data_IF_852012473066
#
_entry.id   IF_852012473066
#
_cell.length_a   1.000
_cell.length_b   1.000
_cell.length_c   1.000
_cell.angle_alpha   90.00
_cell.angle_beta   90.00
_cell.angle_gamma   90.00
#
_symmetry.space_group_name_H-M   'P 1'
#
loop_
_entity.id
_entity.type
_entity.pdbx_description
1 polymer ?
#
# COMPACT_ATOMS: atom_id res chain seq x y z
N UNK A 1 -20.18 -16.78 -15.59
CA UNK A 1 -20.84 -17.53 -14.44
C UNK A 1 -19.61 -17.27 -13.35
N UNK A 2 -20.08 -16.47 -12.31
CA UNK A 2 -18.99 -16.21 -11.19
C UNK A 2 -19.38 -17.50 -10.18
N UNK A 3 -18.34 -17.99 -10.16
CA UNK A 3 -18.70 -19.21 -9.42
C UNK A 3 -18.57 -18.68 -8.02
N UNK A 4 -19.56 -18.21 -6.78
CA UNK A 4 -19.16 -17.74 -5.18
C UNK A 4 -18.27 -19.19 -5.15
N UNK A 5 -16.63 -19.16 -5.24
CA UNK A 5 -15.87 -19.71 -3.91
C UNK A 5 -15.92 -19.46 -2.63
N UNK A 6 -16.89 -20.26 -1.75
CA UNK A 6 -16.71 -20.21 -0.64
C UNK A 6 -15.20 -20.58 0.01
N UNK A 7 -14.80 -19.47 1.09
CA UNK A 7 -13.47 -19.69 1.67
C UNK A 7 -14.05 -20.13 3.18
N UNK A 8 -13.27 -21.67 3.24
CA UNK A 8 -13.59 -22.47 4.74
C UNK A 8 -12.90 -21.48 5.42
N UNK A 9 -13.22 -21.64 6.92
CA UNK A 9 -12.65 -20.57 7.74
C UNK A 9 -11.01 -21.15 8.59
N UNK A 10 -11.55 -22.61 8.67
CA UNK A 10 -10.04 -23.46 8.46
C UNK A 10 -8.94 -22.97 7.41
N UNK A 11 -9.62 -23.16 6.20
CA UNK A 11 -8.43 -22.28 5.64
C UNK A 11 -7.61 -21.15 6.06
N UNK A 12 -8.27 -20.22 5.99
CA UNK A 12 -8.39 -18.90 6.59
C UNK A 12 -7.00 -18.87 8.01
N UNK A 13 -7.72 -19.59 8.83
CA UNK A 13 -6.69 -20.09 10.12
C UNK A 13 -5.77 -20.72 9.67
N UNK A 14 -5.25 -22.14 8.63
CA UNK A 14 -4.24 -22.68 8.54
C UNK A 14 -3.26 -21.71 7.93
N UNK A 15 -3.72 -20.65 6.96
CA UNK A 15 -3.08 -19.41 6.62
C UNK A 15 -2.43 -18.48 7.25
N UNK A 16 -3.00 -17.94 8.12
CA UNK A 16 -2.79 -17.13 9.19
C UNK A 16 -1.78 -17.85 10.34
N UNK A 17 -1.93 -18.94 10.43
CA UNK A 17 -0.94 -19.70 10.94
C UNK A 17 0.69 -19.46 10.62
N UNK A 18 0.84 -19.05 9.43
CA UNK A 18 2.50 -19.43 9.20
C UNK A 18 2.80 -18.06 9.07
N UNK A 19 1.51 -16.70 9.47
CA UNK A 19 1.90 -15.46 9.46
C UNK A 19 3.04 -15.03 10.52
N UNK A 20 4.34 -14.43 10.67
CA UNK A 20 4.95 -13.67 11.44
C UNK A 20 4.73 -12.44 11.88
N UNK A 21 3.75 -12.44 13.14
CA UNK A 21 2.97 -11.86 14.22
C UNK A 21 3.96 -10.02 14.26
N UNK A 22 4.94 -10.58 14.22
CA UNK A 22 5.72 -9.17 14.88
C UNK A 22 6.27 -8.58 13.45
N UNK A 23 5.70 -9.06 12.31
CA UNK A 23 6.19 -8.21 10.98
C UNK A 23 4.68 -7.86 10.32
N UNK A 24 3.47 -7.60 10.53
CA UNK A 24 2.53 -7.46 9.51
C UNK A 24 2.52 -6.51 8.61
N UNK A 25 2.07 -6.91 7.56
CA UNK A 25 2.10 -6.05 6.25
C UNK A 25 0.44 -5.86 6.40
N UNK A 26 0.13 -4.70 5.61
CA UNK A 26 -1.41 -4.20 5.50
C UNK A 26 -0.96 -3.93 3.50
N UNK A 27 -1.83 -5.41 2.96
CA UNK A 27 -2.00 -5.10 1.34
C UNK A 27 -3.44 -4.20 1.43
N UNK A 28 -3.14 -2.60 0.54
CA UNK A 28 -4.06 -2.23 0.11
C UNK A 28 -4.07 -1.73 -1.26
N UNK A 29 -5.72 -2.29 -1.64
CA UNK A 29 -6.12 -1.37 -2.81
C UNK A 29 -6.01 -0.25 -3.15
N UNK A 30 -5.27 0.54 -3.85
CA UNK A 30 -5.24 2.22 -4.05
C UNK A 30 -6.50 2.42 -5.18
N UNK A 31 -7.45 2.40 -4.10
CA UNK A 31 -8.82 3.13 -4.98
C UNK A 31 -9.52 4.48 -3.79
N UNK A 32 -10.66 4.34 -3.59
CA UNK A 32 -11.50 5.74 -2.86
C UNK A 32 -11.14 5.90 -1.73
N UNK A 33 -10.38 5.13 -0.87
CA UNK A 33 -10.21 5.04 0.40
C UNK A 33 -8.88 5.01 0.93
N UNK A 34 -8.03 4.60 -0.07
CA UNK A 34 -6.92 3.39 0.78
C UNK A 34 -5.76 4.70 0.98
N UNK A 35 -5.47 6.35 0.77
CA UNK A 35 -4.85 7.39 1.35
C UNK A 35 -5.23 7.04 2.94
N UNK A 36 -6.46 6.75 3.60
CA UNK A 36 -7.22 7.13 5.08
C UNK A 36 -6.47 5.43 5.65
N UNK A 37 -6.43 4.74 4.62
CA UNK A 37 -6.26 3.53 5.23
C UNK A 37 -4.66 3.42 5.95
N UNK A 38 -3.99 4.03 4.06
CA UNK A 38 -2.38 3.99 4.51
C UNK A 38 -1.77 4.88 5.55
N UNK A 39 -2.45 6.25 5.64
CA UNK A 39 -2.26 6.87 6.67
C UNK A 39 -2.37 6.53 8.12
N UNK A 40 -3.81 5.95 8.38
CA UNK A 40 -3.74 4.99 9.61
C UNK A 40 -2.71 4.01 9.83
N UNK A 41 -2.96 2.71 9.14
CA UNK A 41 -2.01 2.26 9.64
C UNK A 41 -0.74 2.25 9.70
N UNK A 42 0.36 3.36 9.16
CA UNK A 42 1.34 4.49 9.57
C UNK A 42 1.40 4.99 10.80
N UNK A 43 0.23 5.32 11.06
CA UNK A 43 0.39 5.76 12.32
C UNK A 43 0.15 4.96 13.67
N UNK A 44 0.42 3.72 13.32
CA UNK A 44 -0.53 2.64 14.35
C UNK A 44 0.96 1.62 13.85
N UNK A 45 1.61 1.73 13.10
CA UNK A 45 3.42 1.98 12.80
C UNK A 45 3.32 0.19 12.24
N UNK A 46 2.52 -0.32 11.08
CA UNK A 46 2.31 -1.17 10.81
C UNK A 46 2.85 -0.49 9.10
N UNK A 47 3.52 -1.69 8.36
CA UNK A 47 4.04 -1.53 6.68
C UNK A 47 2.77 -1.59 5.92
N UNK A 48 3.36 -1.08 4.84
CA UNK A 48 1.93 -1.11 3.90
C UNK A 48 2.56 -1.18 2.28
N UNK A 49 1.57 -1.82 1.82
CA UNK A 49 1.76 -2.60 0.57
C UNK A 49 0.44 -1.75 0.11
N UNK A 50 0.86 -0.70 -1.42
CA UNK A 50 -0.20 -0.51 -2.28
C UNK A 50 -0.42 -1.12 -3.34
N UNK A 51 -1.77 -1.73 -4.13
CA UNK A 51 -1.81 -2.27 -5.17
C UNK A 51 -2.53 -1.33 -6.46
N UNK A 52 -2.21 -1.07 -7.59
CA UNK A 52 -2.53 -0.09 -8.18
C UNK A 52 -1.70 -0.35 -9.77
N UNK A 53 -2.73 -0.17 -11.19
CA UNK A 53 -2.49 0.24 -12.10
C UNK A 53 -1.61 1.34 -12.09
N UNK A 54 -0.16 0.90 -13.25
CA UNK A 54 0.72 1.92 -13.17
C UNK A 54 0.46 3.66 -13.30
N UNK A 55 -0.63 3.62 -14.13
CA UNK A 55 -1.45 5.48 -13.87
C UNK A 55 -1.46 5.79 -13.13
N UNK A 56 -1.65 4.92 -12.02
CA UNK A 56 -2.16 5.47 -10.55
C UNK A 56 -1.17 5.69 -9.73
N UNK A 57 -0.05 5.15 -9.65
CA UNK A 57 0.79 4.85 -8.64
C UNK A 57 1.57 6.35 -7.92
N UNK A 58 1.32 7.13 -9.16
CA UNK A 58 2.05 8.74 -9.16
C UNK A 58 1.23 9.51 -7.71
N UNK A 59 -0.29 8.99 -8.29
CA UNK A 59 -1.25 10.18 -7.68
C UNK A 59 -1.17 9.60 -6.06
N UNK A 60 -1.15 8.54 -5.82
CA UNK A 60 -0.21 7.95 -4.39
C UNK A 60 0.57 8.63 -3.79
N UNK A 61 1.80 8.14 -4.49
CA UNK A 61 3.37 8.39 -3.88
C UNK A 61 3.57 10.13 -3.79
N UNK A 62 2.09 10.60 -4.29
CA UNK A 62 2.36 12.81 -4.04
C UNK A 62 2.01 12.59 -2.74
N UNK A 63 1.13 11.75 -1.89
CA UNK A 63 0.70 12.20 -0.53
C UNK A 63 1.70 11.46 0.89
N UNK A 64 3.02 12.32 1.11
CA UNK A 64 3.91 11.50 1.81
C UNK A 64 3.29 11.08 3.22
N UNK A 65 2.56 11.49 3.63
CA UNK A 65 1.76 10.65 5.13
C UNK A 65 1.10 9.79 4.67
N UNK A 66 0.53 9.47 3.29
CA UNK A 66 -0.59 8.34 2.95
C UNK A 66 -0.16 7.73 2.00
N UNK A 67 1.31 7.78 1.70
CA UNK A 67 2.38 7.14 0.62
C UNK A 67 2.20 5.30 0.75
N UNK A 68 2.23 4.32 0.16
CA UNK A 68 2.82 3.12 1.10
C UNK A 68 4.61 2.73 1.03
N UNK A 69 4.67 2.11 1.79
CA UNK A 69 5.79 1.83 1.60
C UNK A 69 6.78 1.31 0.66
N UNK A 70 5.83 0.10 0.11
CA UNK A 70 5.79 -0.45 -1.00
C UNK A 70 4.53 -0.70 -1.88
N UNK A 71 5.00 -0.66 -3.46
CA UNK A 71 3.90 -1.02 -4.51
C UNK A 71 4.19 -2.04 -5.16
N UNK A 72 2.70 -2.44 -5.42
CA UNK A 72 2.86 -3.97 -6.41
C UNK A 72 1.79 -3.19 -7.72
N UNK A 73 2.41 -2.99 -8.76
CA UNK A 73 2.02 -2.76 -10.10
C UNK A 73 1.16 -3.95 -11.03
N UNK A 74 -0.11 -3.89 -11.02
CA UNK A 74 -0.80 -4.45 -11.30
C UNK A 74 -1.58 -4.06 -13.12
N UNK A 75 -1.74 -4.56 -14.35
CA UNK A 75 -2.77 -4.13 -15.22
C UNK A 75 -3.54 -3.54 -14.81
N UNK A 76 -4.35 -4.26 -14.48
CA UNK A 76 -5.50 -4.37 -14.01
C UNK A 76 -6.13 -5.26 -12.49
N UNK A 77 -6.77 -4.12 -11.70
CA UNK A 77 -7.61 -5.10 -10.44
C UNK A 77 -7.77 -6.50 -10.82
N UNK A 78 -8.45 -6.60 -11.46
CA UNK A 78 -8.76 -7.98 -11.53
C UNK A 78 -7.78 -9.34 -11.62
N UNK A 79 -6.17 -8.78 -12.16
CA UNK A 79 -5.53 -9.80 -11.71
C UNK A 79 -5.00 -10.23 -10.67
N UNK A 80 -5.55 -9.60 -9.66
CA UNK A 80 -5.24 -10.08 -7.60
C UNK A 80 -5.76 -11.30 -7.67
N UNK A 81 -7.27 -11.55 -8.71
CA UNK A 81 -7.67 -12.40 -8.65
C UNK A 81 -7.10 -13.79 -9.36
N UNK A 82 -6.08 -13.84 -9.97
CA UNK A 82 -5.30 -14.69 -10.73
C UNK A 82 -4.37 -15.50 -9.94
N UNK A 83 -4.61 -17.02 -9.55
CA UNK A 83 -4.01 -17.68 -8.70
C UNK A 83 -2.29 -17.25 -8.94
N UNK A 84 -1.44 -17.93 -9.90
CA UNK A 84 -0.30 -17.10 -9.86
C UNK A 84 0.31 -15.71 -9.09
N UNK A 85 -0.20 -14.75 -8.46
CA UNK A 85 -0.26 -13.79 -7.84
C UNK A 85 -0.27 -13.71 -6.46
N UNK A 86 -1.14 -14.73 -5.81
CA UNK A 86 -2.03 -15.18 -4.67
C UNK A 86 -0.51 -16.23 -3.87
N UNK A 87 0.52 -16.34 -4.97
CA UNK A 87 1.52 -17.45 -4.35
C UNK A 87 3.04 -16.29 -4.07
N UNK A 88 2.86 -15.39 -4.93
CA UNK A 88 4.33 -14.74 -5.55
C UNK A 88 4.81 -14.26 -4.52
N UNK A 89 4.32 -13.43 -3.11
CA UNK A 89 4.65 -13.04 -2.11
C UNK A 89 5.48 -13.54 -1.14
N UNK A 90 5.44 -15.12 -1.36
CA UNK A 90 6.49 -15.59 0.20
C UNK A 90 7.86 -15.72 -0.14
N UNK A 91 8.27 -14.65 -1.13
CA UNK A 91 9.85 -15.03 -1.63
C UNK A 91 10.77 -13.72 -1.52
N UNK A 92 10.35 -12.46 -1.49
CA UNK A 92 11.00 -11.27 -1.54
C UNK A 92 11.22 -9.98 -0.09
N UNK A 93 11.76 -10.21 0.70
CA UNK A 93 12.59 -9.75 1.27
C UNK A 93 13.64 -8.83 0.81
N UNK A 94 13.48 -7.33 0.86
CA UNK A 94 14.81 -6.23 0.67
C UNK A 94 15.00 -6.40 -0.49
N UNK A 95 14.73 -4.89 -1.38
CA UNK A 95 14.93 -3.75 -2.05
C UNK A 95 14.72 -2.45 -1.36
N UNK A 96 16.04 -1.66 -0.73
CA UNK A 96 15.77 -0.53 0.15
C UNK A 96 16.16 0.71 -1.10
N UNK A 97 15.14 0.95 -1.62
CA UNK A 97 14.89 2.58 -2.80
C UNK A 97 14.75 3.64 -1.72
N UNK A 98 15.80 3.71 -1.18
CA UNK A 98 16.42 5.27 -0.24
C UNK A 98 16.06 6.31 -1.87
N UNK A 99 15.30 6.72 -2.28
CA UNK A 99 15.34 8.18 -2.96
C UNK A 99 15.50 8.90 -2.14
N UNK A 100 16.75 9.91 -2.05
CA UNK A 100 16.72 11.29 -1.38
C UNK A 100 15.53 11.99 -1.47
N UNK A 101 15.02 12.55 -0.61
CA UNK A 101 14.05 14.05 -0.18
C UNK A 101 14.98 14.96 -0.81
N UNK A 102 14.91 15.94 -1.87
CA UNK A 102 15.34 17.02 -1.25
C UNK A 102 14.63 18.15 -1.06
N UNK A 103 15.36 18.78 0.73
CA UNK A 103 14.41 19.91 1.38
C UNK A 103 14.73 20.94 0.29
N UNK A 104 13.22 21.47 0.27
CA UNK A 104 13.23 22.88 -0.12
C UNK A 104 12.86 23.57 1.32
N UNK A 105 13.87 24.16 1.80
CA UNK A 105 13.85 25.04 3.00
C UNK A 105 12.35 26.27 2.66
N UNK A 106 11.68 26.52 3.80
CA UNK A 106 11.11 27.67 4.49
C UNK A 106 11.52 28.93 3.68
N UNK A 107 10.43 29.43 2.78
CA UNK A 107 10.59 30.75 2.94
C UNK A 107 9.40 31.59 3.76
N UNK A 108 9.61 31.70 5.14
CA UNK A 108 8.76 33.00 5.41
C UNK A 108 8.66 34.11 4.83
N UNK A 109 7.46 34.59 4.42
CA UNK A 109 6.77 36.41 3.71
C UNK A 109 5.50 36.56 4.33
N UNK A 110 5.65 37.41 5.86
CA UNK A 110 4.37 37.72 6.63
C UNK A 110 4.84 39.09 6.03
N UNK A 111 3.55 39.76 5.92
CA UNK A 111 3.15 41.35 5.66
C UNK A 111 2.83 41.53 3.98
N UNK A 112 1.56 41.69 3.94
CA UNK A 112 1.48 43.35 3.76
C UNK A 112 -0.60 43.74 3.51
N UNK A 113 -1.03 44.22 4.65
CA UNK A 113 -1.95 44.79 4.21
C UNK A 113 -2.58 45.55 3.07
N UNK A 114 -3.71 45.53 2.39
CA UNK A 114 -4.58 46.52 2.05
C UNK A 114 -5.90 45.96 1.02
N UNK A 115 -7.30 45.89 1.69
CA UNK A 115 -8.25 45.83 0.67
C UNK A 115 -9.06 44.83 0.25
#
# INVERSE_FOLDING_TARGET
MFGTKMIEKETIRETLSEYDKENITLGILCSHSALQLIHGAKLEGFNTIGICPEEREKAYKAFPKARADEYMIVDQFDEILEDDRQEEKDSEDSQDDSEKFEDTSEEDADTEERR
#
